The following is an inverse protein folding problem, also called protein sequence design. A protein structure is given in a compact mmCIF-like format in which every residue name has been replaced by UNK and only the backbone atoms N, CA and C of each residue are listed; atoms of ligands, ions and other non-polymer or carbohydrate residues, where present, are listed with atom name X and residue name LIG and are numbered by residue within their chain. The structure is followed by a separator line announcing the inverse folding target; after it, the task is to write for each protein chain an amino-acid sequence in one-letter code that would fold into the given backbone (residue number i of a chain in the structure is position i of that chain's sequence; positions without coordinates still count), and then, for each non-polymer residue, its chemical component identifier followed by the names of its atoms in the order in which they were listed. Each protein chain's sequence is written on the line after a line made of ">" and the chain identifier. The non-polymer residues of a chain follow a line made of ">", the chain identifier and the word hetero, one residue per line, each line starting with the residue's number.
data_IF_136518425340
#
_entry.id   IF_136518425340
#
_cell.length_a   1.000
_cell.length_b   1.000
_cell.length_c   1.000
_cell.angle_alpha   90.00
_cell.angle_beta   90.00
_cell.angle_gamma   90.00
#
_symmetry.space_group_name_H-M   'P 1'
#
loop_
_entity.id
_entity.type
_entity.pdbx_description
1 polymer ?
#
# COMPACT_ATOMS: atom_id res chain seq x y z
N UNK A 1 -47.53 -43.87 38.28
CA UNK A 1 -46.18 -43.83 37.15
C UNK A 1 -46.11 -42.70 37.06
N UNK A 2 -44.84 -42.12 37.14
CA UNK A 2 -44.46 -41.08 36.71
C UNK A 2 -43.88 -40.36 35.59
N UNK A 3 -44.48 -38.92 34.56
CA UNK A 3 -43.74 -39.07 33.57
C UNK A 3 -42.67 -37.51 33.92
N UNK A 4 -41.47 -37.77 33.65
CA UNK A 4 -40.66 -37.13 34.00
C UNK A 4 -40.47 -35.97 32.84
N UNK A 5 -40.47 -34.94 32.90
CA UNK A 5 -40.88 -33.68 32.02
C UNK A 5 -39.16 -33.13 32.06
N UNK A 6 -38.51 -33.73 30.54
CA UNK A 6 -36.83 -33.45 30.48
C UNK A 6 -37.02 -31.81 29.44
N UNK A 7 -36.81 -30.93 30.73
CA UNK A 7 -36.80 -29.55 30.17
C UNK A 7 -35.15 -29.28 29.68
N UNK A 8 -34.75 -29.32 28.08
CA UNK A 8 -33.69 -29.07 27.72
C UNK A 8 -33.67 -27.61 27.64
N UNK A 9 -32.39 -27.23 28.37
CA UNK A 9 -31.82 -25.94 28.12
C UNK A 9 -31.09 -26.32 26.94
N UNK A 10 -30.73 -25.57 25.63
CA UNK A 10 -29.90 -24.98 24.75
C UNK A 10 -29.12 -24.14 25.04
N UNK A 11 -27.73 -24.17 25.86
CA UNK A 11 -27.12 -23.32 25.94
C UNK A 11 -26.50 -23.16 24.51
N UNK A 12 -26.87 -21.95 23.86
CA UNK A 12 -25.90 -21.66 22.85
C UNK A 12 -24.50 -21.34 23.45
N UNK A 13 -23.64 -21.91 23.67
CA UNK A 13 -22.04 -21.52 23.45
C UNK A 13 -21.37 -21.17 21.93
N UNK A 14 -21.48 -20.04 21.63
CA UNK A 14 -20.81 -19.74 21.04
C UNK A 14 -19.45 -19.59 21.11
N UNK A 15 -18.58 -20.67 21.01
CA UNK A 15 -17.64 -20.44 20.28
C UNK A 15 -17.27 -20.16 19.27
N UNK A 16 -16.76 -18.76 19.05
CA UNK A 16 -16.32 -18.23 17.52
C UNK A 16 -14.72 -18.83 17.78
N UNK A 17 -14.03 -20.13 17.26
CA UNK A 17 -12.72 -20.45 16.95
C UNK A 17 -12.62 -19.15 16.27
N UNK A 18 -11.42 -18.20 17.18
CA UNK A 18 -10.98 -17.54 15.63
C UNK A 18 -9.69 -18.36 15.38
N UNK A 19 -10.16 -19.16 14.20
CA UNK A 19 -9.07 -19.86 13.38
C UNK A 19 -8.54 -18.54 12.73
N UNK A 20 -7.22 -18.46 13.37
CA UNK A 20 -6.19 -17.38 12.92
C UNK A 20 -6.01 -18.07 11.64
N UNK A 21 -6.24 -17.23 10.38
CA UNK A 21 -6.31 -17.11 8.95
C UNK A 21 -4.58 -17.59 8.91
N UNK A 22 -4.45 -18.81 8.97
CA UNK A 22 -3.06 -19.36 8.27
C UNK A 22 -2.82 -19.36 6.88
N UNK A 23 -2.66 -18.19 6.69
CA UNK A 23 -2.26 -17.60 4.88
C UNK A 23 -1.21 -19.14 4.60
N UNK A 24 -1.26 -19.78 3.28
CA UNK A 24 -0.11 -20.91 3.09
C UNK A 24 1.17 -20.46 3.10
N UNK A 25 1.88 -20.62 3.37
CA UNK A 25 3.54 -20.74 3.28
C UNK A 25 4.49 -20.68 1.82
N UNK A 26 3.51 -20.71 0.83
CA UNK A 26 3.93 -20.59 -0.53
C UNK A 26 3.86 -18.87 -1.11
N UNK A 27 5.19 -18.72 -1.81
CA UNK A 27 5.52 -17.13 -1.78
C UNK A 27 4.75 -16.56 -3.02
N UNK A 28 3.96 -15.86 -2.68
CA UNK A 28 3.80 -14.39 -3.67
C UNK A 28 2.91 -13.39 -2.97
N UNK A 29 2.52 -13.75 -1.48
CA UNK A 29 1.66 -12.96 -0.39
C UNK A 29 2.30 -12.58 0.53
N UNK A 30 3.88 -12.85 0.74
CA UNK A 30 4.55 -12.22 2.32
C UNK A 30 4.65 -10.77 2.27
N UNK A 31 5.48 -10.47 0.97
CA UNK A 31 4.95 -9.09 1.10
C UNK A 31 4.47 -7.67 -0.10
N UNK A 32 3.63 -8.67 -0.85
CA UNK A 32 2.24 -7.43 -1.52
C UNK A 32 1.47 -7.11 -1.13
N UNK A 33 1.18 -7.63 1.01
CA UNK A 33 0.82 -6.67 1.74
C UNK A 33 1.47 -5.49 2.13
N UNK A 34 2.60 -5.11 2.09
CA UNK A 34 3.61 -3.89 1.62
C UNK A 34 3.91 -3.18 0.96
N UNK A 35 3.62 -4.26 -0.42
CA UNK A 35 4.03 -3.60 -1.35
C UNK A 35 2.98 -2.27 -1.72
N UNK A 36 1.49 -3.04 -1.41
CA UNK A 36 0.17 -2.13 -1.73
C UNK A 36 -0.25 -1.32 -0.82
N UNK A 37 0.10 -1.51 1.01
CA UNK A 37 0.17 -0.72 1.65
C UNK A 37 0.73 0.94 1.40
N UNK A 38 2.18 0.92 0.80
CA UNK A 38 3.21 1.86 0.50
C UNK A 38 2.95 2.07 -0.79
N UNK A 39 2.27 1.92 -1.38
CA UNK A 39 1.88 2.46 -2.94
C UNK A 39 1.78 3.85 -3.57
N UNK A 40 0.82 4.15 -2.02
CA UNK A 40 0.25 5.67 -1.75
C UNK A 40 1.38 6.83 -1.68
N UNK A 41 2.55 6.09 -1.23
CA UNK A 41 3.88 6.34 -1.18
C UNK A 41 4.88 6.45 -2.47
N UNK A 42 4.64 5.18 -3.01
CA UNK A 42 5.85 4.38 -4.02
C UNK A 42 5.41 5.43 -5.27
N UNK A 43 4.52 5.82 -5.99
CA UNK A 43 4.42 5.94 -6.99
C UNK A 43 4.71 7.91 -7.20
N UNK A 44 3.87 8.73 -5.84
CA UNK A 44 4.35 9.95 -6.19
C UNK A 44 5.93 10.15 -5.61
N UNK A 45 6.56 8.75 -5.11
CA UNK A 45 7.93 9.40 -5.13
C UNK A 45 8.62 8.73 -6.35
N UNK A 46 8.21 7.90 -7.20
CA UNK A 46 8.75 8.05 -8.53
C UNK A 46 8.55 9.22 -9.64
N UNK A 47 7.37 9.83 -9.11
CA UNK A 47 7.27 11.28 -9.99
C UNK A 47 7.82 12.36 -9.36
N UNK A 48 8.76 12.22 -8.20
CA UNK A 48 9.71 12.85 -7.40
C UNK A 48 9.29 14.15 -6.69
N UNK A 49 8.09 13.50 -6.09
CA UNK A 49 7.14 14.12 -4.84
C UNK A 49 8.32 13.84 -3.60
N UNK A 50 8.69 15.29 -3.03
CA UNK A 50 9.59 15.81 -2.22
C UNK A 50 9.34 14.93 -0.57
N UNK A 51 7.90 14.88 -0.61
CA UNK A 51 7.06 14.10 0.91
C UNK A 51 7.11 12.86 1.14
N UNK A 52 6.99 12.22 -0.22
CA UNK A 52 6.37 10.91 -0.76
C UNK A 52 7.98 10.20 -0.36
N UNK A 53 9.13 10.62 -1.08
CA UNK A 53 10.82 10.15 -0.89
C UNK A 53 10.82 10.54 0.55
N UNK A 54 10.64 11.87 1.30
CA UNK A 54 10.96 11.87 2.72
C UNK A 54 10.66 10.99 3.60
N UNK A 55 9.02 10.21 3.59
CA UNK A 55 8.55 9.67 4.22
C UNK A 55 8.90 7.92 4.41
N UNK A 56 9.42 7.47 2.65
CA UNK A 56 9.98 5.90 2.51
C UNK A 56 11.65 6.66 2.98
N UNK A 57 12.23 7.39 2.97
CA UNK A 57 13.44 7.53 3.93
C UNK A 57 12.82 7.28 5.30
N UNK A 58 12.45 8.05 6.12
CA UNK A 58 11.53 8.22 7.32
C UNK A 58 11.63 6.08 7.56
N UNK A 59 10.74 5.55 6.92
CA UNK A 59 10.76 4.33 7.09
C UNK A 59 11.87 3.48 7.35
N UNK A 60 12.64 3.68 6.46
CA UNK A 60 14.22 2.91 6.50
C UNK A 60 14.59 3.67 7.51
N UNK A 61 15.55 4.75 7.96
CA UNK A 61 15.78 5.00 9.05
C UNK A 61 15.31 4.57 11.10
N UNK A 62 14.11 5.15 10.52
CA UNK A 62 13.23 4.09 11.93
C UNK A 62 13.34 2.94 12.29
N UNK A 63 13.42 1.89 11.10
CA UNK A 63 14.17 0.24 10.97
C UNK A 63 15.54 0.56 11.78
N UNK A 64 16.53 1.00 10.55
CA UNK A 64 18.01 1.04 10.98
C UNK A 64 18.17 1.44 12.37
N UNK A 65 17.72 2.34 13.20
CA UNK A 65 17.55 2.70 14.93
C UNK A 65 17.44 1.68 15.63
N UNK A 66 16.38 0.77 15.09
CA UNK A 66 16.34 -0.63 16.23
C UNK A 66 17.45 -2.01 15.67
N UNK A 67 18.20 -2.45 16.74
CA UNK A 67 18.89 -2.90 16.21
C UNK A 67 18.53 -4.41 15.76
N UNK A 68 17.07 -4.77 15.78
CA UNK A 68 16.30 -5.80 15.00
C UNK A 68 16.70 -5.44 13.42
N UNK A 69 17.00 -4.49 13.14
CA UNK A 69 16.62 -3.91 11.36
C UNK A 69 18.14 -4.33 11.18
N UNK A 70 19.65 -3.71 11.87
CA UNK A 70 20.82 -4.65 12.05
C UNK A 70 21.48 -5.69 11.07
N UNK A 71 21.99 -5.97 10.13
CA UNK A 71 22.45 -6.78 9.48
C UNK A 71 21.60 -8.00 9.14
N UNK A 72 22.21 -9.62 8.47
CA UNK A 72 21.72 -10.05 8.08
C UNK A 72 20.21 -10.81 8.63
N UNK A 73 19.17 -11.08 8.28
CA UNK A 73 18.08 -11.91 9.01
C UNK A 73 18.22 -13.48 8.89
N UNK A 74 18.70 -13.56 7.15
CA UNK A 74 19.66 -14.94 7.31
C UNK A 74 19.98 -15.90 8.04
N UNK A 75 20.08 -15.39 8.70
CA UNK A 75 21.52 -15.58 9.69
C UNK A 75 20.79 -15.96 11.35
N UNK A 76 19.67 -15.53 11.16
CA UNK A 76 18.88 -15.12 12.57
C UNK A 76 17.87 -16.97 12.33
N UNK A 77 17.58 -17.40 11.42
CA UNK A 77 16.53 -18.12 11.21
C UNK A 77 14.96 -17.44 11.70
N UNK A 78 14.47 -16.45 11.52
CA UNK A 78 13.31 -15.76 12.08
C UNK A 78 12.88 -15.09 10.53
N UNK A 79 11.37 -14.98 10.23
CA UNK A 79 10.74 -14.02 9.81
C UNK A 79 10.59 -12.38 10.01
N UNK A 80 10.47 -12.07 9.10
CA UNK A 80 10.63 -10.68 9.13
C UNK A 80 9.66 -10.27 9.66
N UNK A 81 9.44 -9.06 10.48
CA UNK A 81 8.20 -8.43 11.46
C UNK A 81 7.85 -7.47 10.18
N UNK A 82 6.54 -7.13 10.73
CA UNK A 82 5.88 -6.10 9.64
C UNK A 82 6.91 -5.01 9.70
N UNK A 83 7.43 -4.19 10.58
CA UNK A 83 7.91 -2.93 10.84
C UNK A 83 9.45 -3.37 9.46
N UNK A 84 10.08 -4.65 9.57
CA UNK A 84 11.18 -4.28 8.97
C UNK A 84 10.63 -5.12 6.97
N UNK A 85 9.18 -5.70 7.28
CA UNK A 85 8.90 -6.17 5.62
C UNK A 85 9.25 -4.07 5.20
N UNK A 86 7.89 -3.66 5.85
CA UNK A 86 7.49 -2.00 5.28
C UNK A 86 9.10 -1.76 4.84
N UNK A 87 9.90 -1.68 5.95
CA UNK A 87 11.01 -0.97 5.63
C UNK A 87 12.11 -1.27 3.96
N UNK A 88 12.05 -2.97 4.41
CA UNK A 88 12.94 -3.75 3.30
C UNK A 88 11.79 -2.98 1.57
N UNK A 89 10.71 -2.88 1.21
CA UNK A 89 9.74 -2.38 0.41
C UNK A 89 10.44 -1.18 -0.06
N UNK A 90 10.25 -0.22 1.44
CA UNK A 90 10.65 1.23 0.98
C UNK A 90 11.47 1.61 0.82
N UNK A 91 13.01 0.61 0.89
CA UNK A 91 14.37 0.84 0.87
C UNK A 91 14.16 0.25 -0.58
N UNK A 92 13.94 -0.73 -1.12
CA UNK A 92 14.05 -1.33 -2.43
C UNK A 92 13.55 -0.42 -3.52
N UNK A 93 12.31 0.57 -3.07
CA UNK A 93 11.90 1.75 -4.00
C UNK A 93 12.85 2.90 -3.89
N UNK A 94 12.97 3.50 -2.98
CA UNK A 94 13.92 4.16 -2.88
C UNK A 94 15.13 3.96 -3.85
N UNK A 95 15.66 2.95 -3.74
CA UNK A 95 16.48 2.63 -4.36
C UNK A 95 17.07 2.98 -6.27
N UNK A 96 15.72 2.19 -6.45
CA UNK A 96 15.33 2.72 -8.22
C UNK A 96 15.42 3.66 -8.41
N UNK A 97 15.04 5.10 -7.08
CA UNK A 97 14.68 6.14 -7.64
C UNK A 97 16.21 7.02 -7.33
N UNK A 98 17.14 6.57 -7.55
CA UNK A 98 18.81 6.67 -8.00
C UNK A 98 19.51 5.60 -8.76
N UNK A 99 18.36 4.43 -9.48
CA UNK A 99 18.82 4.23 -11.03
C UNK A 99 17.74 4.48 -12.02
N UNK A 100 16.85 3.80 -12.27
CA UNK A 100 16.09 3.25 -13.11
C UNK A 100 15.06 5.10 -13.80
N UNK A 101 14.56 5.48 -11.99
CA UNK A 101 13.79 5.78 -11.91
C UNK A 101 14.53 7.52 -11.71
N UNK A 102 15.58 7.77 -11.56
CA UNK A 102 16.61 8.82 -11.01
C UNK A 102 16.30 10.18 -11.79
N UNK A 103 16.24 10.29 -13.38
CA UNK A 103 15.31 11.34 -13.72
C UNK A 103 14.34 11.78 -14.30
N UNK A 104 13.70 10.66 -13.88
CA UNK A 104 11.76 10.80 -13.68
C UNK A 104 11.17 11.63 -12.39
N UNK A 105 12.34 11.12 -11.32
CA UNK A 105 12.50 11.52 -9.86
C UNK A 105 13.34 13.02 -9.39
N UNK A 106 13.46 13.78 -10.69
CA UNK A 106 14.42 14.33 -10.30
C UNK A 106 15.65 14.50 -9.82
N UNK A 107 16.17 13.37 -9.80
CA UNK A 107 17.45 12.97 -8.89
C UNK A 107 18.75 12.47 -9.91
N UNK A 108 19.60 12.49 -9.28
CA UNK A 108 21.07 12.26 -10.28
C UNK A 108 21.07 10.35 -9.72
N UNK A 109 21.74 9.79 -10.64
CA UNK A 109 21.94 8.05 -10.53
C UNK A 109 22.81 8.24 -9.75
N UNK A 110 22.86 7.38 -9.02
CA UNK A 110 24.07 7.21 -7.77
C UNK A 110 23.83 5.58 -6.95
N UNK A 111 25.03 4.89 -7.92
CA UNK A 111 25.06 3.31 -7.92
C UNK A 111 25.35 3.45 -6.52
N UNK A 112 26.08 4.03 -5.61
CA UNK A 112 26.82 3.52 -3.94
C UNK A 112 25.06 3.73 -3.21
N UNK A 113 24.30 4.72 -3.37
CA UNK A 113 23.25 4.65 -2.86
C UNK A 113 22.16 3.40 -3.09
N UNK A 114 22.02 2.90 -4.81
CA UNK A 114 21.17 2.05 -5.31
C UNK A 114 21.83 0.67 -4.47
N UNK A 115 22.96 0.06 -4.30
CA UNK A 115 23.99 -0.67 -3.72
C UNK A 115 23.31 -0.65 -2.14
N UNK A 116 23.59 0.07 -1.48
CA UNK A 116 23.30 0.06 -0.20
C UNK A 116 22.04 -0.26 0.21
N UNK A 117 20.98 0.45 -0.31
CA UNK A 117 19.63 0.54 -0.22
C UNK A 117 19.15 -0.77 -0.36
N UNK A 118 19.43 -1.57 -1.73
CA UNK A 118 18.85 -2.95 -2.04
C UNK A 118 19.90 -4.36 -1.13
N UNK A 119 21.07 -3.72 -0.69
CA UNK A 119 21.49 -4.30 0.35
C UNK A 119 20.95 -4.28 1.97
N UNK A 120 20.79 -3.71 2.19
CA UNK A 120 19.70 -3.34 3.08
C UNK A 120 18.29 -4.52 2.96
N UNK A 121 17.64 -3.78 2.10
CA UNK A 121 16.58 -4.78 2.14
C UNK A 121 16.61 -5.94 2.11
N UNK A 122 18.35 -6.52 1.07
CA UNK A 122 18.17 -7.84 1.23
C UNK A 122 18.41 -8.78 2.22
N UNK A 123 19.16 -7.91 3.37
CA UNK A 123 19.24 -8.14 4.36
C UNK A 123 18.06 -8.38 5.40
N UNK A 124 16.89 -8.15 4.57
CA UNK A 124 16.31 -8.31 5.40
C UNK A 124 14.69 -9.53 4.65
N UNK A 125 15.58 -10.20 3.85
CA UNK A 125 15.19 -11.40 2.98
C UNK A 125 14.30 -11.16 2.06
N UNK A 126 14.30 -9.77 1.75
CA UNK A 126 13.19 -8.92 0.55
C UNK A 126 14.16 -9.42 -0.97
N UNK A 127 12.80 -10.61 -1.81
CA UNK A 127 13.62 -11.08 -2.68
C UNK A 127 13.42 -9.88 -4.17
N UNK A 128 13.25 -9.19 -4.36
CA UNK A 128 12.93 -7.96 -5.40
C UNK A 128 14.52 -7.61 -5.53
N UNK A 129 15.03 -7.07 -4.06
CA UNK A 129 16.21 -6.53 -4.06
C UNK A 129 17.45 -7.36 -3.78
N UNK A 130 16.74 -8.91 -3.42
CA UNK A 130 18.05 -9.45 -4.05
C UNK A 130 18.43 -9.46 -5.42
N UNK A 131 17.48 -9.39 -6.44
CA UNK A 131 17.32 -9.87 -7.85
C UNK A 131 17.95 -9.07 -8.24
N UNK A 132 17.88 -7.68 -7.80
CA UNK A 132 18.14 -6.07 -8.22
C UNK A 132 20.13 -6.39 -8.51
N UNK A 133 20.38 -6.40 -7.64
CA UNK A 133 22.14 -7.11 -6.76
C UNK A 133 22.47 -8.10 -7.71
N UNK A 134 21.82 -9.26 -7.77
CA UNK A 134 21.99 -10.13 -8.94
C UNK A 134 22.28 -10.20 -9.91
N UNK A 135 20.81 -9.13 -10.72
CA UNK A 135 21.43 -8.68 -11.75
C UNK A 135 22.48 -7.30 -11.95
N UNK A 136 22.79 -6.78 -11.10
CA UNK A 136 23.80 -5.38 -11.25
C UNK A 136 25.06 -6.72 -11.12
N UNK A 137 25.46 -7.70 -10.77
CA UNK A 137 26.51 -8.47 -10.58
C UNK A 137 26.73 -9.34 -11.45
N UNK A 138 25.70 -9.71 -12.11
CA UNK A 138 25.91 -10.18 -13.46
C UNK A 138 26.39 -9.33 -14.38
N UNK A 139 25.29 -8.48 -15.27
CA UNK A 139 25.96 -7.68 -15.73
C UNK A 139 27.05 -6.39 -15.78
N UNK A 140 27.18 -6.37 -14.53
CA UNK A 140 28.01 -5.00 -14.28
C UNK A 140 27.07 -3.68 -14.50
N UNK A 141 27.71 -2.95 -14.29
CA UNK A 141 27.60 -1.39 -14.82
C UNK A 141 28.44 -0.25 -14.89
N UNK A 142 29.36 -0.09 -16.00
CA UNK A 142 30.21 0.27 -16.65
C UNK A 142 30.17 2.22 -16.12
N UNK A 143 29.07 2.77 -16.65
CA UNK A 143 28.66 3.75 -15.90
C UNK A 143 29.20 4.27 -14.69
N UNK A 144 28.25 3.29 -13.71
CA UNK A 144 28.82 3.84 -12.72
C UNK A 144 30.06 2.91 -11.60
N UNK A 145 30.50 2.45 -12.30
CA UNK A 145 31.74 2.10 -11.76
C UNK A 145 31.71 0.47 -11.49
N UNK A 146 30.93 -0.34 -11.48
CA UNK A 146 30.79 -1.59 -10.95
C UNK A 146 30.90 -2.76 -12.00
N UNK A 147 32.23 -3.65 -11.67
CA UNK A 147 32.66 -4.59 -12.59
C UNK A 147 31.81 -5.74 -12.17
N UNK A 148 31.47 -6.32 -13.44
CA UNK A 148 30.60 -7.56 -13.16
C UNK A 148 31.50 -8.68 -12.55
N UNK A 149 30.48 -9.29 -11.83
CA UNK A 149 31.11 -10.39 -11.47
C UNK A 149 29.72 -11.50 -11.31
N UNK A 150 30.33 -12.04 -11.76
CA UNK A 150 29.34 -13.39 -12.60
C UNK A 150 28.93 -14.30 -11.54
N UNK A 151 29.66 -14.57 -10.63
CA UNK A 151 29.09 -15.55 -9.38
C UNK A 151 28.78 -14.99 -8.56
N UNK A 152 28.98 -13.98 -7.82
CA UNK A 152 28.29 -13.06 -6.92
C UNK A 152 26.58 -12.84 -7.44
N UNK A 153 26.62 -12.78 -9.05
CA UNK A 153 25.53 -12.53 -9.80
C UNK A 153 24.62 -13.80 -9.57
N UNK A 154 24.89 -14.67 -10.23
CA UNK A 154 24.23 -16.01 -9.56
C UNK A 154 24.10 -16.66 -8.54
N UNK A 155 24.92 -16.69 -7.24
CA UNK A 155 24.32 -16.19 -6.14
C UNK A 155 23.23 -16.15 -5.28
N UNK A 156 23.35 -14.70 -6.13
CA UNK A 156 21.92 -13.99 -5.45
C UNK A 156 20.42 -14.00 -6.51
N UNK A 157 20.47 -14.52 -7.49
CA UNK A 157 19.44 -14.96 -8.27
C UNK A 157 19.29 -15.81 -8.06
N UNK A 158 19.83 -16.65 -7.52
CA UNK A 158 19.26 -18.30 -7.42
C UNK A 158 18.77 -18.28 -5.78
N UNK A 159 19.43 -17.28 -4.92
CA UNK A 159 18.94 -16.97 -3.68
C UNK A 159 17.61 -16.13 -3.25
N UNK A 160 17.15 -15.46 -4.23
CA UNK A 160 16.06 -15.05 -4.49
C UNK A 160 15.25 -15.56 -5.26
N UNK A 161 15.36 -16.41 -6.24
CA UNK A 161 14.66 -17.74 -6.89
C UNK A 161 14.60 -19.06 -5.90
N UNK A 162 15.27 -19.30 -4.72
CA UNK A 162 14.48 -20.24 -3.69
C UNK A 162 13.63 -19.40 -2.61
N UNK A 163 13.47 -18.18 -2.85
CA UNK A 163 12.84 -17.03 -1.70
C UNK A 163 11.45 -17.24 -3.06
N UNK A 164 11.49 -17.72 -4.01
CA UNK A 164 9.76 -17.84 -5.14
C UNK A 164 10.00 -16.49 -5.99
N UNK A 165 11.32 -15.42 -6.11
CA UNK A 165 11.40 -14.17 -7.32
C UNK A 165 11.15 -15.49 -8.50
N UNK A 166 10.69 -14.96 -9.22
CA UNK A 166 10.42 -15.05 -10.74
C UNK A 166 10.79 -14.65 -11.88
N UNK A 167 10.96 -13.50 -11.63
CA UNK A 167 11.93 -12.85 -12.65
C UNK A 167 13.16 -12.96 -12.41
N UNK A 168 13.98 -13.40 -10.89
CA UNK A 168 15.46 -14.02 -10.72
C UNK A 168 15.12 -15.72 -11.40
N UNK A 169 14.49 -16.47 -11.17
CA UNK A 169 14.20 -17.87 -11.99
C UNK A 169 14.67 -17.68 -13.21
N UNK A 170 13.58 -16.72 -14.02
CA UNK A 170 13.56 -16.20 -15.47
C UNK A 170 15.29 -16.26 -15.70
N UNK A 171 15.87 -15.26 -15.13
CA UNK A 171 17.43 -14.62 -15.48
C UNK A 171 18.16 -15.60 -15.36
N UNK A 172 18.12 -16.29 -14.22
CA UNK A 172 19.08 -17.43 -13.95
C UNK A 172 19.12 -18.79 -15.04
N UNK A 173 17.51 -19.16 -15.32
CA UNK A 173 17.30 -19.95 -16.50
C UNK A 173 17.89 -19.20 -17.66
N UNK A 174 17.97 -17.96 -18.43
CA UNK A 174 18.37 -17.41 -19.44
C UNK A 174 20.28 -17.70 -19.24
N UNK A 175 20.45 -17.48 -18.00
CA UNK A 175 22.00 -17.50 -17.70
C UNK A 175 22.43 -19.04 -17.88
N UNK A 176 22.03 -20.28 -17.43
CA UNK A 176 22.07 -21.42 -17.74
C UNK A 176 22.62 -21.93 -19.30
N UNK A 177 20.90 -21.44 -19.70
CA UNK A 177 21.00 -21.28 -21.38
C UNK A 177 22.30 -20.87 -21.79
N UNK A 178 22.50 -19.85 -21.66
CA UNK A 178 23.90 -19.18 -22.30
C UNK A 178 25.24 -20.00 -22.43
N UNK A 179 25.35 -20.71 -21.63
CA UNK A 179 26.53 -21.42 -20.81
C UNK A 179 26.31 -22.59 -21.16
N UNK A 180 25.16 -23.09 -22.51
CA UNK A 180 25.09 -24.50 -22.69
C UNK A 180 24.34 -25.20 -21.94
N UNK A 181 24.10 -24.95 -20.71
CA UNK A 181 23.32 -26.01 -20.11
C UNK A 181 22.08 -25.97 -19.58
N UNK A 182 21.96 -26.84 -20.60
CA UNK A 182 20.01 -27.60 -20.88
C UNK A 182 19.26 -27.87 -20.06
N UNK A 183 20.15 -28.91 -19.03
CA UNK A 183 19.24 -29.62 -17.94
C UNK A 183 19.01 -28.17 -17.07
N UNK A 184 19.53 -27.40 -16.67
CA UNK A 184 19.36 -26.77 -15.64
C UNK A 184 18.46 -25.56 -15.91
N UNK A 185 18.66 -24.80 -17.05
CA UNK A 185 18.09 -24.24 -17.40
C UNK A 185 16.75 -24.69 -17.86
N UNK A 186 16.29 -25.87 -18.58
CA UNK A 186 15.20 -26.36 -18.32
C UNK A 186 14.38 -26.41 -16.98
N UNK A 187 14.67 -27.22 -15.81
CA UNK A 187 14.57 -27.50 -14.81
C UNK A 187 14.16 -25.82 -13.74
N UNK A 188 14.98 -24.72 -13.91
CA UNK A 188 14.59 -23.37 -13.32
C UNK A 188 13.54 -23.15 -14.18
N UNK A 189 13.47 -23.27 -15.45
CA UNK A 189 12.09 -22.54 -16.74
C UNK A 189 10.94 -23.36 -16.32
N UNK A 190 10.83 -24.25 -15.91
CA UNK A 190 9.86 -25.16 -15.28
C UNK A 190 9.13 -24.94 -13.64
N UNK A 191 10.11 -24.52 -13.43
CA UNK A 191 9.96 -23.78 -11.77
C UNK A 191 9.03 -22.72 -11.78
N UNK A 192 9.51 -21.81 -12.98
CA UNK A 192 9.16 -20.59 -13.16
C UNK A 192 7.66 -20.70 -13.76
N UNK A 193 7.47 -21.70 -14.77
CA UNK A 193 6.17 -21.85 -15.71
C UNK A 193 5.24 -22.19 -13.98
N UNK A 194 5.99 -23.04 -13.26
CA UNK A 194 4.89 -23.21 -11.75
C UNK A 194 4.09 -22.02 -11.20
N UNK A 195 5.39 -21.17 -10.89
CA UNK A 195 5.25 -20.40 -10.34
C UNK A 195 3.95 -19.32 -10.59
N UNK A 196 4.12 -19.08 -11.95
CA UNK A 196 3.53 -18.40 -13.30
C UNK A 196 1.67 -18.64 -12.98
N UNK A 197 1.36 -20.25 -13.27
CA UNK A 197 0.11 -20.63 -13.09
C UNK A 197 -0.30 -20.46 -11.74
N UNK A 198 0.12 -20.29 -10.43
CA UNK A 198 0.05 -19.92 -9.50
C UNK A 198 -0.69 -18.63 -9.24
N UNK A 199 -0.30 -17.46 -9.95
CA UNK A 199 -0.39 -15.89 -9.84
C UNK A 199 -1.06 -15.67 -11.00
N UNK A 200 -2.34 -14.43 -10.78
CA UNK A 200 -3.26 -14.45 -11.68
C UNK A 200 -3.19 -13.10 -12.11
N UNK A 201 -2.06 -12.33 -11.98
CA UNK A 201 -1.31 -11.16 -12.49
C UNK A 201 0.11 -11.26 -13.19
N UNK A 202 0.24 -12.74 -14.01
CA UNK A 202 1.93 -12.26 -14.60
C UNK A 202 1.87 -11.48 -16.18
N UNK A 203 2.54 -10.80 -15.85
CA UNK A 203 2.41 -9.71 -17.78
C UNK A 203 3.12 -11.20 -18.53
N UNK A 204 2.06 -11.57 -20.07
CA UNK A 204 1.81 -11.75 -20.55
C UNK A 204 3.64 -12.13 -21.58
N UNK A 205 4.23 -11.34 -21.15
CA UNK A 205 5.79 -11.57 -21.61
C UNK A 205 6.48 -12.42 -21.05
N UNK A 206 6.45 -12.53 -19.62
CA UNK A 206 7.14 -13.48 -19.11
C UNK A 206 6.29 -15.32 -20.01
N UNK A 207 4.98 -14.78 -19.72
CA UNK A 207 4.53 -16.31 -20.01
C UNK A 207 5.33 -16.78 -21.13
N UNK A 208 5.19 -15.90 -22.46
CA UNK A 208 5.87 -15.88 -23.90
C UNK A 208 7.55 -16.64 -23.58
N UNK A 209 7.98 -15.76 -23.04
CA UNK A 209 9.83 -16.20 -22.68
C UNK A 209 9.48 -17.49 -22.07
N UNK A 210 8.97 -18.01 -20.95
CA UNK A 210 8.94 -19.18 -20.46
C UNK A 210 8.57 -20.09 -21.53
N UNK A 211 7.70 -19.93 -22.29
CA UNK A 211 6.92 -21.05 -22.66
C UNK A 211 7.67 -21.26 -24.21
N UNK A 212 8.56 -20.12 -24.65
CA UNK A 212 9.14 -20.36 -25.60
C UNK A 212 10.75 -21.41 -25.62
N UNK A 213 11.04 -20.58 -24.22
CA UNK A 213 12.26 -21.65 -24.20
C UNK A 213 12.35 -22.75 -23.23
N UNK A 214 10.75 -22.91 -22.96
CA UNK A 214 10.74 -24.74 -22.64
C UNK A 214 10.69 -25.30 -23.97
N UNK A 215 10.07 -25.15 -24.57
CA UNK A 215 9.24 -25.77 -25.88
C UNK A 215 10.82 -26.10 -26.73
N UNK A 216 11.74 -24.80 -26.81
CA UNK A 216 13.08 -25.10 -27.83
C UNK A 216 14.01 -26.51 -26.56
N UNK A 217 14.23 -25.91 -25.39
CA UNK A 217 13.98 -27.21 -24.28
C UNK A 217 13.58 -28.52 -24.68
N UNK A 218 13.02 -28.75 -25.47
CA UNK A 218 12.22 -30.21 -25.23
C UNK A 218 11.11 -30.78 -24.33
N UNK A 219 10.63 -29.13 -23.63
CA UNK A 219 9.69 -29.56 -22.30
C UNK A 219 8.64 -29.58 -22.97
N UNK A 220 7.67 -31.42 -22.78
CA UNK A 220 6.14 -31.18 -23.52
C UNK A 220 5.14 -30.49 -22.38
N UNK A 221 5.51 -29.01 -23.27
CA UNK A 221 4.50 -28.33 -22.35
C UNK A 221 3.09 -28.56 -23.02
N UNK A 222 2.63 -28.69 -24.31
CA UNK A 222 1.40 -29.02 -25.25
C UNK A 222 0.81 -29.76 -24.15
N UNK A 223 1.43 -31.14 -24.11
CA UNK A 223 0.82 -32.40 -22.91
C UNK A 223 0.50 -31.60 -21.56
N UNK A 224 1.61 -31.20 -20.91
CA UNK A 224 1.23 -30.06 -19.33
C UNK A 224 0.43 -29.44 -19.38
N UNK A 225 -0.12 -28.80 -20.29
CA UNK A 225 -0.90 -27.79 -20.62
C UNK A 225 -2.16 -28.47 -20.39
N UNK A 226 -2.34 -29.36 -21.70
CA UNK A 226 -3.38 -30.48 -21.97
C UNK A 226 -3.78 -30.84 -20.72
N UNK A 227 -2.77 -31.69 -20.01
CA UNK A 227 -3.53 -32.83 -18.68
C UNK A 227 -4.06 -31.63 -17.44
N UNK A 228 -3.27 -30.37 -17.38
CA UNK A 228 -4.27 -29.44 -16.56
C UNK A 228 -5.66 -29.10 -17.22
N UNK A 229 -5.83 -28.85 -18.28
CA UNK A 229 -6.92 -28.12 -18.25
C UNK A 229 -8.18 -29.44 -18.73
N UNK A 230 -7.81 -30.64 -18.71
CA UNK A 230 -8.67 -31.82 -18.34
C UNK A 230 -9.02 -32.12 -17.03
N UNK A 231 -8.15 -31.71 -16.30
CA UNK A 231 -7.74 -31.72 -14.72
C UNK A 231 -9.10 -30.46 -14.23
N UNK A 232 -9.28 -29.77 -14.75
CA UNK A 232 -10.00 -28.65 -13.91
C UNK A 232 -11.29 -28.87 -14.88
N UNK A 233 -11.56 -29.79 -16.03
CA UNK A 233 -12.69 -29.63 -16.69
C UNK A 233 -13.79 -30.33 -15.98
N UNK A 234 -13.38 -31.17 -15.05
CA UNK A 234 -14.78 -32.41 -14.61
C UNK A 234 -16.21 -31.61 -14.13
N UNK A 235 -17.24 -32.06 -14.09
CA UNK A 235 -18.33 -31.24 -13.85
C UNK A 235 -18.22 -31.12 -12.50
N UNK A 236 -18.10 -31.68 -11.44
CA UNK A 236 -17.75 -30.80 -10.48
C UNK A 236 -16.57 -29.25 -10.36
N UNK A 237 -16.04 -29.63 -10.98
CA UNK A 237 -15.00 -28.86 -10.96
C UNK A 237 -15.49 -27.24 -11.90
N UNK A 238 -16.02 -27.53 -13.02
CA UNK A 238 -17.14 -26.52 -13.79
C UNK A 238 -18.53 -26.10 -13.00
N UNK A 239 -18.84 -26.38 -11.99
CA UNK A 239 -19.69 -25.91 -11.29
C UNK A 239 -19.12 -25.47 -10.40
N UNK A 240 -17.88 -25.83 -9.25
CA UNK A 240 -17.40 -25.22 -8.55
C UNK A 240 -16.76 -23.56 -8.85
N UNK A 241 -16.22 -24.08 -10.02
CA UNK A 241 -15.55 -22.64 -10.88
C UNK A 241 -16.43 -21.62 -10.98
N UNK A 242 -18.07 -21.92 -11.39
CA UNK A 242 -19.06 -21.28 -12.15
C UNK A 242 -19.39 -20.59 -10.59
N UNK A 243 -19.29 -21.09 -9.92
CA UNK A 243 -20.26 -20.76 -8.35
C UNK A 243 -19.10 -20.11 -7.52
N UNK A 244 -17.35 -20.32 -7.55
CA UNK A 244 -17.08 -19.76 -7.10
C UNK A 244 -16.80 -17.87 -7.65
N UNK A 245 -16.70 -17.75 -9.07
CA UNK A 245 -16.74 -17.04 -9.88
C UNK A 245 -18.33 -16.23 -9.68
N UNK A 246 -18.92 -16.86 -9.70
CA UNK A 246 -20.48 -15.88 -9.30
C UNK A 246 -20.70 -15.26 -7.51
N UNK A 247 -19.72 -15.97 -6.72
CA UNK A 247 -19.48 -15.71 -5.38
C UNK A 247 -18.54 -14.43 -5.75
N UNK A 248 -17.45 -14.93 -6.23
CA UNK A 248 -16.76 -13.15 -6.07
C UNK A 248 -16.60 -12.42 -7.12
N UNK A 249 -18.01 -12.89 -7.93
CA UNK A 249 -18.57 -11.32 -8.87
C UNK A 249 -19.17 -11.04 -8.05
N UNK A 250 -20.15 -11.42 -7.12
CA UNK A 250 -20.94 -10.51 -6.14
C UNK A 250 -20.47 -9.61 -4.60
N UNK A 251 -18.91 -10.84 -4.35
CA UNK A 251 -18.52 -10.08 -3.15
C UNK A 251 -17.85 -8.90 -3.85
N UNK A 252 -17.15 -8.27 -4.95
CA UNK A 252 -17.00 -7.37 -5.45
C UNK A 252 -17.59 -6.61 -5.80
N UNK A 253 -19.04 -6.61 -6.22
CA UNK A 253 -20.19 -5.75 -6.70
C UNK A 253 -20.75 -5.24 -5.21
N UNK A 254 -20.69 -5.92 -3.97
CA UNK A 254 -20.88 -5.25 -2.72
C UNK A 254 -19.39 -4.62 -2.23
N UNK A 255 -18.51 -5.09 -2.32
CA UNK A 255 -17.27 -4.08 -2.06
C UNK A 255 -17.33 -2.54 -2.78
N UNK A 256 -17.76 -2.82 -4.44
CA UNK A 256 -17.91 -1.90 -5.14
C UNK A 256 -19.37 -0.40 -4.38
N UNK A 257 -20.64 -1.23 -3.93
CA UNK A 257 -21.29 -0.33 -3.07
C UNK A 257 -21.03 0.26 -1.98
N UNK A 258 -19.53 -0.56 -1.37
CA UNK A 258 -19.42 0.02 -0.24
C UNK A 258 -18.48 1.19 -0.39
N UNK A 259 -17.55 1.14 -1.04
CA UNK A 259 -16.99 2.00 -1.63
C UNK A 259 -17.82 3.97 -1.96
N UNK A 260 -18.80 3.24 -3.07
CA UNK A 260 -19.40 4.54 -2.82
C UNK A 260 -20.07 5.30 -2.10
N UNK A 261 -21.43 4.48 -0.94
CA UNK A 261 -21.89 4.37 0.11
C UNK A 261 -20.65 5.34 0.58
N UNK A 262 -19.31 5.41 1.15
CA UNK A 262 -18.34 5.66 1.99
C UNK A 262 -17.56 7.18 1.09
N UNK A 263 -17.76 7.37 -0.04
CA UNK A 263 -17.36 8.34 -0.67
C UNK A 263 -18.56 9.18 -0.87
N UNK A 264 -19.86 8.70 -0.76
CA UNK A 264 -20.28 9.78 -0.68
C UNK A 264 -21.04 10.34 0.93
N UNK A 265 -20.35 9.93 1.97
CA UNK A 265 -20.39 9.97 3.65
C UNK A 265 -19.54 10.94 3.68
N UNK A 266 -18.42 10.38 2.83
CA UNK A 266 -16.87 11.82 3.24
C UNK A 266 -17.30 12.92 2.67
N UNK A 267 -17.56 13.12 1.68
CA UNK A 267 -18.00 14.46 0.77
C UNK A 267 -18.97 15.15 1.55
N UNK A 268 -19.70 14.41 2.28
CA UNK A 268 -20.81 15.25 3.29
C UNK A 268 -20.22 15.99 4.42
N UNK A 269 -19.32 14.96 5.10
CA UNK A 269 -18.57 15.23 6.03
C UNK A 269 -17.90 16.30 5.89
N UNK A 270 -16.73 16.31 4.48
CA UNK A 270 -15.85 17.37 4.50
C UNK A 270 -16.65 18.93 4.46
N UNK A 271 -17.62 18.86 3.54
CA UNK A 271 -18.14 19.74 3.53
C UNK A 271 -18.75 20.49 4.55
N UNK A 272 -19.17 19.54 5.69
CA UNK A 272 -20.00 19.73 7.12
C UNK A 272 -19.11 20.44 7.93
N UNK A 273 -17.61 19.99 7.66
CA UNK A 273 -16.36 20.61 8.71
C UNK A 273 -15.40 21.43 7.84
N UNK A 274 -15.56 21.85 6.97
CA UNK A 274 -15.28 23.05 6.43
C UNK A 274 -16.29 24.26 6.59
N UNK A 275 -17.37 24.06 6.50
CA UNK A 275 -18.10 25.02 7.09
C UNK A 275 -18.35 25.53 8.45
N UNK A 276 -18.16 24.45 9.23
CA UNK A 276 -17.62 25.08 10.55
C UNK A 276 -16.57 25.38 10.55
N UNK A 277 -15.43 25.32 10.32
CA UNK A 277 -13.97 25.88 10.49
C UNK A 277 -14.43 27.17 9.94
N UNK A 278 -14.86 27.77 8.77
CA UNK A 278 -15.31 28.96 8.34
C UNK A 278 -15.75 30.09 9.00
N UNK A 279 -17.46 29.21 10.23
CA UNK A 279 -17.76 29.52 11.01
C UNK A 279 -17.10 30.41 12.03
N UNK A 280 -16.27 29.66 12.69
CA UNK A 280 -15.28 29.42 13.75
C UNK A 280 -14.12 30.35 13.55
N UNK A 281 -13.58 30.54 11.82
CA UNK A 281 -12.80 31.35 11.54
C UNK A 281 -13.08 32.90 11.89
N UNK A 282 -14.13 33.35 11.07
CA UNK A 282 -15.72 34.53 11.39
C UNK A 282 -15.74 34.95 12.76
N UNK A 283 -16.38 33.85 13.43
CA UNK A 283 -16.26 34.30 15.20
C UNK A 283 -15.23 35.07 15.64
N UNK A 284 -13.78 34.44 15.32
CA UNK A 284 -12.23 34.41 15.91
C UNK A 284 -11.98 36.07 15.39
N UNK A 285 -12.20 36.34 14.49
CA UNK A 285 -11.73 37.32 13.50
C UNK A 285 -12.72 38.58 14.18
N UNK A 286 -13.46 38.44 14.64
CA UNK A 286 -14.32 39.60 15.17
C UNK A 286 -14.40 39.77 16.57
N UNK A 287 -14.06 38.37 17.21
CA UNK A 287 -13.19 38.39 18.79
C UNK A 287 -11.93 39.22 18.63
N UNK A 288 -11.04 38.93 17.52
CA UNK A 288 -9.95 39.78 17.98
C UNK A 288 -10.01 41.13 17.32
N UNK A 289 -11.20 41.48 16.42
CA UNK A 289 -11.00 43.13 15.89
C UNK A 289 -11.75 43.91 17.20
N UNK A 290 -12.53 42.91 18.13
CA UNK A 290 -13.27 43.81 19.37
C UNK A 290 -11.87 43.23 20.13
N UNK A 291 -11.05 42.96 20.48
CA UNK A 291 -9.69 42.81 21.65
C UNK A 291 -9.00 43.98 20.90
N UNK A 292 -8.72 44.26 19.48
CA UNK A 292 -7.61 45.27 18.88
C UNK A 292 -8.06 46.65 19.16
N UNK A 293 -9.26 47.07 19.01
CA UNK A 293 -10.32 48.42 19.41
C UNK A 293 -10.17 48.30 20.88
N UNK A 294 -10.39 47.20 21.90
CA UNK A 294 -10.14 47.87 23.11
C UNK A 294 -8.66 48.29 23.50
N UNK A 295 -7.40 47.71 23.12
CA UNK A 295 -6.32 47.81 22.78
C UNK A 295 -5.90 48.91 22.64
N UNK A 296 -6.51 49.24 21.63
CA UNK A 296 -5.76 50.58 20.82
C UNK A 296 -6.86 51.98 21.61
N UNK A 297 -8.06 51.30 21.98
CA UNK A 297 -8.31 52.76 23.02
C UNK A 297 -7.68 52.72 24.31
N UNK A 298 -7.41 52.05 24.41
CA UNK A 298 -6.54 52.24 26.04
C UNK A 298 -5.32 52.80 26.83
N UNK A 299 -4.49 53.35 25.28
CA UNK A 299 -4.12 54.45 25.00
C UNK A 299 -3.82 55.78 24.97
N UNK A 300 -5.54 56.21 25.44
CA UNK A 300 -6.18 57.78 24.82
C UNK A 300 -6.53 58.32 26.50
N UNK A 301 -6.89 57.29 27.14
CA UNK A 301 -7.54 57.67 28.27
C UNK A 301 -6.56 57.75 29.56
N UNK A 302 -5.80 58.52 29.95
CA UNK A 302 -5.04 58.88 31.16
C UNK A 302 -5.36 60.11 31.48
N UNK A 303 -5.75 60.09 33.06
CA UNK A 303 -5.36 61.33 33.75
C UNK A 303 -6.78 61.32 34.80
N UNK A 304 -7.73 60.92 34.70
CA UNK A 304 -9.11 60.93 35.49
C UNK A 304 -9.68 59.79 36.17
N UNK A 305 -10.39 60.59 37.74
CA UNK A 305 -11.21 59.28 38.05
C UNK A 305 -12.16 58.66 37.74
N UNK A 306 -13.00 59.55 36.42
CA UNK A 306 -14.10 58.47 35.48
C UNK A 306 -12.98 57.64 34.79
N UNK A 307 -11.59 58.13 34.63
CA UNK A 307 -11.45 57.45 33.27
C UNK A 307 -10.53 55.65 34.15
N UNK A 308 -10.52 56.06 35.74
CA UNK A 308 -9.92 54.93 36.31
C UNK A 308 -11.71 53.43 36.14
N UNK A 309 -12.59 54.37 36.39
CA UNK A 309 -13.77 53.33 36.64
C UNK A 309 -13.92 52.41 35.15
N UNK A 310 -13.90 53.28 33.73
CA UNK A 310 -13.47 53.07 32.66
C UNK A 310 -12.68 52.42 32.12
N UNK A 311 -11.23 52.47 33.08
CA UNK A 311 -10.34 51.23 32.81
C UNK A 311 -10.34 49.81 33.30
N UNK A 312 -11.49 49.93 34.48
CA UNK A 312 -11.75 48.61 35.27
C UNK A 312 -12.95 48.24 34.62
N UNK A 313 -14.11 48.76 34.10
CA UNK A 313 -15.07 48.10 33.16
C UNK A 313 -14.86 47.40 31.78
N UNK A 314 -13.10 47.90 31.42
CA UNK A 314 -12.54 47.43 30.10
C UNK A 314 -12.18 46.60 30.47
N UNK A 315 -11.28 46.33 31.75
CA UNK A 315 -10.15 45.18 31.78
C UNK A 315 -11.37 43.90 32.06
N UNK A 316 -12.21 43.88 32.65
CA UNK A 316 -13.67 42.85 32.75
C UNK A 316 -13.96 42.57 31.50
N UNK A 317 -14.54 43.43 30.51
CA UNK A 317 -14.46 43.03 28.63
C UNK A 317 -13.25 42.70 28.20
N UNK A 318 -12.16 42.89 28.43
CA UNK A 318 -11.49 42.23 27.96
C UNK A 318 -11.12 40.86 28.43
N UNK A 319 -10.97 40.80 29.23
CA UNK A 319 -10.76 39.28 30.27
C UNK A 319 -11.90 38.37 29.65
N UNK A 320 -12.97 38.87 29.65
CA UNK A 320 -14.36 38.00 28.58
C UNK A 320 -13.95 37.45 27.57
N UNK A 321 -13.52 38.54 26.51
CA UNK A 321 -13.08 38.10 25.16
C UNK A 321 -11.75 37.38 24.97
N UNK A 322 -10.74 37.69 25.42
CA UNK A 322 -9.66 36.45 25.85
C UNK A 322 -10.42 35.10 25.99
N UNK A 323 -11.16 34.78 27.04
CA UNK A 323 -11.41 33.65 27.46
C UNK A 323 -12.08 33.04 25.79
N UNK A 324 -13.40 33.31 25.82
CA UNK A 324 -13.85 33.48 24.20
C UNK A 324 -12.95 33.06 22.88
N UNK A 325 -12.30 33.83 23.17
CA UNK A 325 -11.07 33.75 21.86
C UNK A 325 -10.51 32.74 22.30
N UNK A 326 -9.98 32.16 23.15
CA UNK A 326 -9.39 30.67 24.25
C UNK A 326 -10.25 29.47 23.60
N UNK A 327 -12.01 29.74 23.61
CA UNK A 327 -12.51 28.77 23.10
C UNK A 327 -13.01 28.23 22.12
N UNK A 328 -13.20 29.63 21.52
CA UNK A 328 -13.00 29.44 19.88
C UNK A 328 -11.58 28.86 19.46
N UNK A 329 -10.19 29.31 19.39
CA UNK A 329 -9.21 28.79 19.12
C UNK A 329 -9.33 27.08 19.59
N UNK A 330 -9.59 26.71 20.71
CA UNK A 330 -9.88 24.97 21.18
C UNK A 330 -10.50 24.38 20.24
N UNK A 331 -12.07 24.72 19.80
CA UNK A 331 -12.89 24.57 18.80
C UNK A 331 -12.39 23.94 17.72
N UNK A 332 -11.92 24.90 17.88
CA UNK A 332 -11.43 25.45 15.58
C UNK A 332 -10.25 24.07 15.91
N UNK A 333 -9.33 23.87 17.13
CA UNK A 333 -8.85 22.80 16.84
C UNK A 333 -8.88 21.51 16.76
N UNK A 334 -10.25 21.27 17.26
CA UNK A 334 -10.72 20.04 17.56
C UNK A 334 -11.20 19.74 16.12
N UNK A 335 -11.97 20.69 15.56
CA UNK A 335 -12.80 20.48 14.05
C UNK A 335 -11.25 19.81 12.81
N UNK A 336 -10.40 20.56 13.13
CA UNK A 336 -9.12 21.04 12.20
C UNK A 336 -8.40 19.39 12.44
N UNK A 337 -8.55 18.82 13.73
CA UNK A 337 -8.06 17.41 13.40
C UNK A 337 -9.03 16.49 13.30
N UNK A 338 -9.93 16.57 13.13
CA UNK A 338 -11.42 15.96 12.68
C UNK A 338 -11.49 15.60 10.96
N UNK A 339 -10.99 17.02 10.36
CA UNK A 339 -10.79 17.10 9.23
C UNK A 339 -10.18 16.46 8.55
N UNK A 340 -8.62 16.27 9.26
CA UNK A 340 -7.41 15.63 9.06
C UNK A 340 -7.47 14.44 9.35
N UNK A 341 -8.18 13.74 10.24
CA UNK A 341 -8.28 12.53 10.22
C UNK A 341 -9.41 11.58 9.71
N UNK A 342 -10.44 12.72 8.95
CA UNK A 342 -11.59 12.18 7.84
C UNK A 342 -11.05 12.29 6.41
N UNK A 343 -9.77 13.80 6.37
CA UNK A 343 -8.91 13.27 5.04
C UNK A 343 -8.25 12.08 4.53
N UNK A 344 -7.14 11.64 5.60
CA UNK A 344 -7.00 10.40 5.69
C UNK A 344 -7.25 8.97 5.81
N UNK A 345 -8.61 9.14 6.59
CA UNK A 345 -9.47 7.88 6.31
C UNK A 345 -10.32 7.93 4.43
N UNK A 346 -10.45 9.26 3.84
CA UNK A 346 -10.40 8.81 2.80
C UNK A 346 -9.94 8.49 1.90
N UNK A 347 -8.45 9.06 2.08
CA UNK A 347 -7.39 8.42 1.24
C UNK A 347 -7.42 6.98 1.20
N UNK A 348 -7.71 6.38 2.51
CA UNK A 348 -7.51 4.97 3.23
C UNK A 348 -8.54 4.43 1.77
N UNK A 349 -9.51 4.82 1.76
CA UNK A 349 -10.83 3.87 1.15
C UNK A 349 -10.78 4.35 -0.03
N UNK A 350 -10.29 5.61 -0.38
CA UNK A 350 -9.60 5.44 -1.98
C UNK A 350 -8.49 4.42 -2.56
N UNK A 351 -7.18 4.47 -1.74
CA UNK A 351 -6.87 3.26 -2.46
C UNK A 351 -7.04 1.60 -1.98
N UNK A 352 -7.96 1.68 -1.26
CA UNK A 352 -8.95 0.60 -1.21
C UNK A 352 -9.81 0.06 -2.30
N UNK A 353 -10.45 0.99 -2.64
CA UNK A 353 -11.53 1.35 -3.62
C UNK A 353 -11.02 1.62 -5.35
N UNK A 354 -9.86 1.17 -5.33
CA UNK A 354 -9.25 1.62 -6.41
C UNK A 354 -10.11 1.95 -7.63
N UNK A 355 -10.13 3.12 -8.31
CA UNK A 355 -10.67 4.00 -9.37
C UNK A 355 -10.79 2.74 -10.90
N UNK A 356 -9.81 1.73 -10.71
CA UNK A 356 -9.99 0.93 -12.09
C UNK A 356 -10.54 -0.08 -12.08
N UNK A 357 -11.34 -0.73 -10.53
CA UNK A 357 -12.25 -1.21 -10.74
C UNK A 357 -13.26 -0.80 -10.81
N UNK A 358 -13.81 0.45 -10.93
CA UNK A 358 -14.83 1.05 -11.04
C UNK A 358 -15.27 1.16 -12.79
N UNK A 359 -14.29 1.51 -13.70
CA UNK A 359 -14.19 2.09 -14.97
C UNK A 359 -14.93 0.46 -15.72
N UNK A 360 -14.32 -0.86 -15.42
CA UNK A 360 -14.25 -1.99 -16.28
C UNK A 360 -15.43 -2.53 -15.57
N UNK A 361 -16.09 -2.36 -13.61
CA UNK A 361 -17.61 -2.90 -13.65
C UNK A 361 -18.55 -2.04 -13.83
N UNK A 362 -18.15 -0.81 -14.36
CA UNK A 362 -19.42 -0.21 -15.05
C UNK A 362 -19.72 -0.33 -16.11
N UNK A 363 -18.69 -0.70 -17.18
CA UNK A 363 -19.23 -0.80 -18.82
C UNK A 363 -19.81 -3.10 -18.54
N UNK A 364 -19.57 -3.27 -17.58
CA UNK A 364 -20.24 -4.87 -17.24
C UNK A 364 -21.79 -4.78 -16.30
N UNK A 365 -21.90 -3.69 -15.78
CA UNK A 365 -23.02 -3.51 -14.87
C UNK A 365 -24.03 -2.75 -15.83
N UNK A 366 -23.90 -1.21 -15.99
CA UNK A 366 -24.27 -0.52 -16.98
C UNK A 366 -24.66 -1.52 -18.71
N UNK A 367 -24.81 -2.60 -18.97
CA UNK A 367 -24.80 -2.95 -20.32
C UNK A 367 -26.18 -2.25 -20.77
N UNK A 368 -26.84 -1.52 -21.12
CA UNK A 368 -27.69 -1.18 -22.02
C UNK A 368 -28.88 -0.54 -21.03
N UNK A 369 -29.03 -0.84 -19.55
CA UNK A 369 -29.71 0.06 -18.74
C UNK A 369 -29.58 1.06 -18.19
N UNK A 370 -30.35 2.32 -18.73
CA UNK A 370 -29.99 3.54 -18.48
C UNK A 370 -30.87 4.14 -17.44
N UNK A 371 -31.90 3.03 -16.86
CA UNK A 371 -32.66 3.71 -15.76
C UNK A 371 -32.55 3.00 -13.77
N UNK A 372 -30.94 2.97 -13.97
CA UNK A 372 -30.94 2.90 -12.26
C UNK A 372 -30.05 4.13 -12.11
N UNK A 373 -30.48 4.31 -10.97
CA UNK A 373 -30.12 5.38 -10.18
C UNK A 373 -28.35 5.52 -9.67
N UNK A 374 -27.92 4.51 -9.37
CA UNK A 374 -26.57 3.88 -9.53
C UNK A 374 -25.73 4.68 -10.56
N UNK A 375 -26.06 4.31 -11.91
CA UNK A 375 -25.64 5.13 -13.31
C UNK A 375 -25.41 6.20 -13.46
N UNK A 376 -26.72 7.04 -13.02
CA UNK A 376 -27.27 8.36 -13.05
C UNK A 376 -26.25 9.42 -12.38
N UNK A 377 -25.76 8.88 -11.15
CA UNK A 377 -25.22 9.78 -10.00
C UNK A 377 -23.48 10.21 -10.65
N UNK A 378 -23.08 9.16 -11.94
CA UNK A 378 -21.86 9.18 -12.42
C UNK A 378 -22.10 9.46 -14.03
N UNK A 379 -22.29 11.01 -14.30
CA UNK A 379 -21.85 11.64 -15.52
C UNK A 379 -20.48 11.77 -15.85
N UNK A 380 -19.53 10.95 -16.06
CA UNK A 380 -18.43 11.52 -16.43
C UNK A 380 -18.30 11.32 -18.04
#
# INVERSE_FOLDING_TARGET
>A
MRIIVFLATLVFSSTVSAQSYQMPEGEQGYWKLEEVLLWQLIDPAENGEPFAISKLNQLVKDCLANADCKGPLANRSSQPTGKQREAAVAAAHLAELFWDKAEAAGLQRDAVRYIRLHTFANNLLYAPSTYALGRLYLHGFAAGGISQNTEQGVRLLKSAYERGHMESAIELALYYRSMGLRDPARNTFEVAFNLINQSAATPDSFVEVIHTNLRQLGYPLDDVVAARKSSVATPESKVVQQQTQAAVRQDRVEQARQCYADAESITRRDSQLRRQLSSLDASLNDVEGDINVLRNTRSTVSGTYSGQLESYARSGQFSQLEQERRELIRERGYVDRELRDLIRYAQSRQSECNLSLYRSEYDLVCQGNTSNSFCKGYDL
#
